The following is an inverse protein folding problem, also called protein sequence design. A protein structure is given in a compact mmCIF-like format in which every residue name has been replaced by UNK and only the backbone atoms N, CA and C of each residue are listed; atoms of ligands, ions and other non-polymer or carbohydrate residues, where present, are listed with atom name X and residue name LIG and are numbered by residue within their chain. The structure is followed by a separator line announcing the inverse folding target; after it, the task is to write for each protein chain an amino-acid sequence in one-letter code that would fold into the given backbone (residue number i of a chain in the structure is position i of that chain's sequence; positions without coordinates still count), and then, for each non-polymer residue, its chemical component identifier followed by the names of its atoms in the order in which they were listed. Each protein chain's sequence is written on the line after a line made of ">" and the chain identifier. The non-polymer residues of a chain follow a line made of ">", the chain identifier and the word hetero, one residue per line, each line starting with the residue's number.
data_IF_190404827017
#
_entry.id   IF_190404827017
#
_cell.length_a   1.000
_cell.length_b   1.000
_cell.length_c   1.000
_cell.angle_alpha   90.00
_cell.angle_beta   90.00
_cell.angle_gamma   90.00
#
_symmetry.space_group_name_H-M   'P 1'
#
loop_
_entity.id
_entity.type
_entity.pdbx_description
1 polymer ?
#
# COMPACT_ATOMS: atom_id res chain seq x y z
N UNK A 1 -11.35 -2.76 6.97
CA UNK A 1 -9.88 -3.27 6.24
C UNK A 1 -8.47 -3.49 6.34
N UNK A 2 -8.23 -3.48 7.55
CA UNK A 2 -7.25 -4.05 8.10
C UNK A 2 -7.36 -5.49 8.37
N UNK A 3 -8.09 -5.92 8.88
CA UNK A 3 -8.39 -6.99 8.67
C UNK A 3 -8.46 -8.03 7.40
N UNK A 4 -9.24 -7.53 6.60
CA UNK A 4 -9.32 -7.44 5.45
C UNK A 4 -7.92 -7.85 4.49
N UNK A 5 -7.16 -6.53 4.16
CA UNK A 5 -5.60 -7.06 3.79
C UNK A 5 -4.78 -7.85 4.39
N UNK A 6 -4.72 -7.94 5.73
CA UNK A 6 -4.14 -9.11 6.67
C UNK A 6 -4.46 -10.50 5.99
N UNK A 7 -5.57 -11.19 5.38
CA UNK A 7 -6.20 -12.48 5.08
C UNK A 7 -5.73 -12.05 3.99
N UNK A 8 -5.70 -11.30 2.83
CA UNK A 8 -5.74 -11.43 1.57
C UNK A 8 -3.96 -11.19 1.42
N UNK A 9 -3.39 -10.81 2.47
CA UNK A 9 -1.68 -10.95 2.45
C UNK A 9 -1.49 -12.51 2.97
N UNK A 10 -1.60 -12.96 4.01
CA UNK A 10 -1.60 -14.03 4.84
C UNK A 10 -2.02 -15.13 3.31
N UNK A 11 -2.59 -15.18 2.52
CA UNK A 11 -3.67 -16.33 1.78
C UNK A 11 -3.01 -16.09 0.71
N UNK A 12 -2.20 -14.94 0.35
CA UNK A 12 -1.91 -14.30 -0.90
C UNK A 12 -0.33 -15.13 -0.70
N UNK A 13 0.53 -14.91 0.42
CA UNK A 13 1.88 -15.69 0.40
C UNK A 13 1.81 -17.03 0.74
N UNK A 14 0.59 -17.89 0.88
CA UNK A 14 0.44 -18.78 1.00
C UNK A 14 0.74 -20.09 -0.67
N UNK A 15 -0.38 -18.90 -1.70
CA UNK A 15 -0.08 -19.11 -2.58
C UNK A 15 1.10 -19.43 -3.69
N UNK A 16 2.00 -17.96 -3.40
CA UNK A 16 3.40 -17.96 -4.23
C UNK A 16 4.14 -19.05 -3.03
N UNK A 17 3.92 -19.32 -1.99
CA UNK A 17 4.77 -20.44 -1.00
C UNK A 17 5.47 -19.80 0.09
N UNK A 18 6.10 -18.93 0.05
CA UNK A 18 6.73 -18.32 1.58
C UNK A 18 6.42 -16.97 0.83
N UNK A 19 6.91 -16.15 2.06
CA UNK A 19 7.39 -14.25 1.96
C UNK A 19 8.61 -14.20 1.89
N UNK A 20 9.74 -14.97 1.63
CA UNK A 20 10.84 -15.19 0.92
C UNK A 20 10.90 -15.06 -0.61
N UNK A 21 9.81 -16.23 -1.16
CA UNK A 21 9.94 -16.32 -2.50
C UNK A 21 9.16 -15.35 -3.30
N UNK A 22 8.43 -14.86 -2.37
CA UNK A 22 7.76 -13.42 -3.09
C UNK A 22 8.76 -12.06 -3.14
N UNK A 23 9.50 -12.07 -2.56
CA UNK A 23 10.37 -10.87 -2.58
C UNK A 23 11.41 -11.36 -3.40
N UNK A 24 12.28 -12.47 -3.24
CA UNK A 24 13.09 -12.84 -4.59
C UNK A 24 12.36 -13.14 -5.98
N UNK A 25 10.88 -13.50 -6.21
CA UNK A 25 10.57 -13.34 -7.65
C UNK A 25 11.01 -11.55 -7.64
N UNK A 26 10.22 -10.59 -7.02
CA UNK A 26 9.99 -9.44 -6.99
C UNK A 26 11.23 -8.59 -7.08
N UNK A 27 12.94 -8.72 -6.61
CA UNK A 27 14.32 -8.68 -7.03
C UNK A 27 14.57 -8.85 -8.49
N UNK A 28 13.93 -10.50 -8.80
CA UNK A 28 14.78 -10.74 -9.93
C UNK A 28 13.80 -10.55 -11.19
N UNK A 29 12.22 -9.91 -10.64
CA UNK A 29 11.60 -9.09 -11.76
C UNK A 29 11.84 -7.97 -12.24
N UNK A 30 13.03 -7.12 -11.25
CA UNK A 30 13.12 -5.94 -11.65
C UNK A 30 12.38 -4.67 -10.91
N UNK A 31 11.41 -5.13 -10.15
CA UNK A 31 10.49 -4.63 -9.70
C UNK A 31 10.73 -3.45 -8.59
N UNK A 32 11.32 -3.86 -7.84
CA UNK A 32 11.86 -3.13 -6.31
C UNK A 32 12.89 -2.58 -6.57
N UNK A 33 12.74 -1.13 -6.52
CA UNK A 33 13.34 0.39 -6.26
C UNK A 33 13.20 1.02 -5.59
N UNK A 34 14.29 0.78 -4.39
CA UNK A 34 13.94 1.01 -2.92
C UNK A 34 13.81 2.74 -2.80
N UNK A 35 15.20 3.26 -3.33
CA UNK A 35 15.49 4.90 -3.11
C UNK A 35 15.75 5.43 -4.17
N UNK A 36 15.02 5.59 -5.31
CA UNK A 36 15.44 6.86 -6.24
C UNK A 36 15.51 8.15 -6.10
N UNK A 37 16.43 8.75 -5.60
CA UNK A 37 16.51 9.68 -5.19
C UNK A 37 16.89 11.19 -6.26
N UNK A 38 16.48 10.69 -7.38
CA UNK A 38 16.46 11.83 -8.53
C UNK A 38 15.82 13.05 -8.47
N UNK A 39 16.00 14.34 -8.13
CA UNK A 39 15.02 15.55 -8.46
C UNK A 39 13.89 15.68 -9.85
N UNK A 40 14.30 14.90 -10.36
CA UNK A 40 13.35 15.02 -11.56
C UNK A 40 11.92 14.96 -11.46
N UNK A 41 11.06 15.96 -11.25
CA UNK A 41 9.40 16.67 -11.39
C UNK A 41 9.15 15.59 -12.63
N UNK A 42 9.52 15.32 -13.71
CA UNK A 42 8.87 14.85 -14.49
C UNK A 42 8.50 13.18 -14.22
N UNK A 43 9.47 12.67 -13.37
CA UNK A 43 9.28 11.25 -13.17
C UNK A 43 8.07 11.02 -12.19
N UNK A 44 7.12 9.75 -12.61
CA UNK A 44 5.68 9.85 -11.59
C UNK A 44 6.29 10.10 -10.53
N UNK A 45 6.96 8.91 -10.21
CA UNK A 45 7.79 8.33 -8.67
C UNK A 45 8.84 8.28 -7.87
N UNK A 46 9.64 9.10 -7.84
CA UNK A 46 10.55 9.47 -7.11
C UNK A 46 10.46 9.74 -5.51
N UNK A 47 11.47 9.07 -5.21
CA UNK A 47 11.81 9.09 -3.66
C UNK A 47 11.61 10.57 -2.70
N UNK A 48 12.61 11.76 -3.44
CA UNK A 48 11.78 13.29 -2.98
C UNK A 48 10.10 13.78 -3.39
N UNK A 49 9.88 12.73 -4.78
CA UNK A 49 8.42 13.71 -5.29
C UNK A 49 7.23 13.37 -4.13
N UNK A 50 7.19 11.55 -3.78
CA UNK A 50 6.53 10.98 -3.67
C UNK A 50 6.39 11.40 -1.59
N UNK A 51 7.56 11.64 -1.34
CA UNK A 51 7.67 12.63 0.06
C UNK A 51 6.95 13.54 0.07
N UNK A 52 7.70 14.77 -0.93
CA UNK A 52 6.99 16.33 -0.57
C UNK A 52 5.77 16.09 -1.21
N UNK A 53 5.35 15.58 -1.83
CA UNK A 53 3.79 15.26 -2.76
C UNK A 53 3.11 14.91 -1.13
N UNK A 54 3.62 13.65 -0.32
CA UNK A 54 2.98 13.00 0.76
C UNK A 54 2.92 13.90 1.78
N UNK A 55 3.80 14.70 2.26
CA UNK A 55 3.53 15.29 3.54
C UNK A 55 2.75 17.01 3.25
N UNK A 56 2.00 17.66 2.27
CA UNK A 56 1.72 18.70 1.76
C UNK A 56 0.20 17.87 1.45
N UNK A 57 -0.08 16.76 1.00
CA UNK A 57 -1.25 16.30 0.95
C UNK A 57 -1.94 15.56 2.09
N UNK A 58 -1.01 14.60 2.78
CA UNK A 58 -1.95 14.97 4.55
C UNK A 58 -1.65 15.75 5.04
N UNK A 59 -1.18 16.42 5.17
CA UNK A 59 -1.50 17.95 6.23
C UNK A 59 -2.98 18.61 5.56
N UNK A 60 -2.82 18.95 4.28
CA UNK A 60 -4.05 19.36 3.84
C UNK A 60 -5.13 18.41 3.94
N UNK A 61 -5.20 17.12 4.22
CA UNK A 61 -6.01 16.36 4.58
C UNK A 61 -6.62 16.37 6.14
N UNK A 62 -5.79 16.40 7.06
CA UNK A 62 -5.36 16.05 8.61
C UNK A 62 -6.05 17.55 8.95
N UNK A 63 -5.37 18.76 7.77
CA UNK A 63 -6.14 19.89 8.78
C UNK A 63 -7.49 20.64 7.77
N UNK A 64 -7.72 20.28 6.56
CA UNK A 64 -8.91 21.08 6.43
C UNK A 64 -10.23 19.79 6.12
N UNK A 65 -9.76 18.75 6.51
CA UNK A 65 -10.82 17.31 6.46
C UNK A 65 -12.08 17.85 7.68
N UNK A 66 -12.85 18.08 7.99
CA UNK A 66 -13.84 18.50 8.84
C UNK A 66 -13.95 17.36 10.11
N UNK A 67 -13.95 16.18 9.43
CA UNK A 67 -13.81 15.22 10.21
C UNK A 67 -12.67 14.56 11.34
N UNK A 68 -11.48 15.31 10.58
CA UNK A 68 -10.08 14.97 11.18
C UNK A 68 -10.12 16.44 12.69
N UNK A 69 -10.41 17.29 11.84
CA UNK A 69 -9.96 19.06 12.50
C UNK A 69 -10.93 18.78 13.70
N UNK A 70 -12.57 18.36 13.83
CA UNK A 70 -13.52 18.14 14.81
C UNK A 70 -12.55 16.90 15.78
N UNK A 71 -12.28 15.66 15.52
CA UNK A 71 -11.56 15.00 16.54
C UNK A 71 -10.21 15.61 17.29
N UNK A 72 -9.59 16.36 16.37
CA UNK A 72 -7.88 16.93 17.33
C UNK A 72 -8.75 17.90 18.24
N UNK A 73 -9.70 19.05 18.03
CA UNK A 73 -10.28 19.88 18.79
C UNK A 73 -10.99 19.34 19.80
N UNK A 74 -11.53 18.22 19.55
CA UNK A 74 -12.62 17.73 20.71
C UNK A 74 -11.47 17.26 22.05
N UNK A 75 -10.43 17.06 22.20
CA UNK A 75 -9.33 16.60 22.98
C UNK A 75 -9.08 17.53 24.01
N UNK A 76 -9.22 17.18 25.10
CA UNK A 76 -9.38 18.20 26.23
C UNK A 76 -7.46 18.85 26.57
N UNK A 77 -6.63 18.56 25.67
CA UNK A 77 -5.19 19.30 25.80
C UNK A 77 -4.63 19.00 24.55
N UNK A 78 -3.84 20.11 23.91
CA UNK A 78 -2.58 19.93 23.27
C UNK A 78 -1.96 18.77 23.12
N UNK A 79 -1.44 17.99 24.20
CA UNK A 79 -0.53 16.78 24.21
C UNK A 79 -1.42 15.52 23.68
N UNK A 80 -2.63 15.53 24.00
CA UNK A 80 -3.70 14.72 23.98
C UNK A 80 -3.67 14.54 22.28
N UNK A 81 -3.69 15.69 21.47
CA UNK A 81 -3.97 16.45 19.99
C UNK A 81 -2.49 15.41 19.23
N UNK A 82 -1.92 15.84 19.76
CA UNK A 82 -0.25 15.70 19.10
C UNK A 82 0.12 13.89 19.12
N UNK A 83 -0.26 12.91 20.61
CA UNK A 83 -0.21 12.04 20.98
C UNK A 83 -1.05 11.24 19.76
N UNK A 84 -2.22 11.53 19.32
CA UNK A 84 -3.30 11.05 18.84
C UNK A 84 -2.83 10.98 17.20
N UNK A 85 -1.96 12.22 16.72
CA UNK A 85 -1.73 12.31 15.67
C UNK A 85 -0.21 11.56 15.66
N UNK A 86 0.71 11.25 16.22
CA UNK A 86 1.67 9.97 16.21
C UNK A 86 1.00 8.79 15.62
N UNK A 87 0.20 8.51 16.80
CA UNK A 87 -0.46 6.93 16.63
C UNK A 87 -1.23 6.89 14.78
N UNK A 88 -1.82 7.98 14.89
CA UNK A 88 -2.32 7.84 13.47
C UNK A 88 -1.55 7.77 12.29
N UNK A 89 -0.40 8.72 12.30
CA UNK A 89 0.47 8.75 11.83
C UNK A 89 1.36 7.10 11.70
N UNK A 90 1.81 6.52 12.78
CA UNK A 90 2.33 5.04 12.56
C UNK A 90 1.34 3.78 11.88
N UNK A 91 0.43 3.84 12.89
CA UNK A 91 -1.12 3.29 12.22
C UNK A 91 -0.81 3.20 10.69
N UNK A 92 -1.26 4.08 9.93
CA UNK A 92 -1.09 4.47 8.58
C UNK A 92 0.13 3.80 7.67
N UNK A 93 1.29 3.80 8.41
CA UNK A 93 2.38 3.31 7.81
C UNK A 93 2.39 2.23 8.01
N UNK A 94 2.03 1.56 8.56
CA UNK A 94 2.03 0.18 9.34
C UNK A 94 0.64 -0.34 7.86
N UNK A 95 -0.36 0.15 7.78
CA UNK A 95 -1.07 -0.35 6.99
C UNK A 95 -1.06 -0.35 5.79
N UNK A 96 0.04 0.99 4.92
CA UNK A 96 0.63 1.56 4.04
C UNK A 96 1.54 0.15 3.45
N UNK A 97 2.76 -0.14 4.47
CA UNK A 97 3.64 -1.28 3.89
C UNK A 97 3.17 -2.71 3.53
N UNK A 98 1.46 -2.93 4.41
CA UNK A 98 0.75 -4.23 4.35
C UNK A 98 0.51 -4.07 2.92
N UNK A 99 -0.21 -3.15 2.31
CA UNK A 99 -0.47 -2.86 1.07
C UNK A 99 0.30 -2.87 -0.05
N UNK A 100 1.54 -2.12 0.40
CA UNK A 100 2.50 -2.50 -1.03
C UNK A 100 3.20 -3.82 -0.48
N UNK A 101 3.58 -4.53 -0.02
CA UNK A 101 3.29 -6.20 0.41
C UNK A 101 2.69 -6.79 -0.56
N UNK A 102 1.21 -6.24 -0.23
CA UNK A 102 0.05 -7.14 -0.98
C UNK A 102 0.37 -6.56 -2.63
N UNK A 103 0.52 -5.71 -3.23
CA UNK A 103 1.03 -5.63 -4.72
C UNK A 103 2.54 -6.08 -4.86
N UNK A 104 3.14 -6.57 -4.00
CA UNK A 104 4.33 -7.38 -4.71
C UNK A 104 4.00 -9.09 -4.55
N UNK A 105 3.06 -9.12 -3.71
CA UNK A 105 2.67 -10.34 -4.02
C UNK A 105 1.64 -11.12 -5.16
N UNK A 106 1.18 -9.99 -5.05
CA UNK A 106 0.28 -10.37 -6.68
C UNK A 106 0.76 -10.02 -7.90
N UNK A 107 2.12 -9.72 -8.05
CA UNK A 107 3.33 -9.23 -8.71
C UNK A 107 4.00 -11.20 -8.91
N UNK A 108 4.34 -11.32 -7.89
CA UNK A 108 5.14 -12.42 -7.61
C UNK A 108 4.07 -13.99 -7.76
N UNK A 109 2.41 -13.82 -7.88
CA UNK A 109 1.49 -14.55 -8.18
C UNK A 109 1.77 -14.92 -9.64
N UNK A 110 1.41 -13.74 -10.39
CA UNK A 110 1.03 -13.58 -11.60
C UNK A 110 2.70 -13.24 -13.01
N UNK A 111 3.73 -13.42 -12.11
CA UNK A 111 4.88 -12.81 -12.86
C UNK A 111 5.13 -14.22 -14.01
N UNK A 112 4.44 -14.75 -13.97
CA UNK A 112 4.86 -15.81 -15.40
C UNK A 112 3.82 -15.87 -15.87
N UNK A 113 2.05 -15.33 -15.62
CA UNK A 113 1.15 -15.56 -16.57
C UNK A 113 0.32 -14.19 -15.57
N UNK A 114 0.57 -13.14 -16.89
CA UNK A 114 0.22 -11.77 -16.44
C UNK A 114 -1.48 -11.77 -17.12
N UNK A 115 -2.48 -12.03 -15.88
CA UNK A 115 -3.56 -11.97 -16.13
C UNK A 115 -4.73 -10.22 -17.06
N UNK A 116 -4.02 -9.69 -16.95
CA UNK A 116 -3.77 -8.57 -17.66
C UNK A 116 -3.48 -8.38 -18.77
N UNK A 117 -2.73 -9.10 -19.46
CA UNK A 117 -2.30 -9.48 -21.00
C UNK A 117 -2.73 -10.78 -21.74
N UNK A 118 -3.53 -11.38 -20.93
CA UNK A 118 -4.54 -12.75 -21.36
C UNK A 118 -5.77 -11.78 -21.55
N UNK A 119 -6.28 -10.39 -21.17
CA UNK A 119 -7.38 -10.23 -21.18
C UNK A 119 -8.54 -10.19 -20.37
N UNK A 120 -8.11 -10.75 -19.30
CA UNK A 120 -9.48 -11.80 -18.19
C UNK A 120 -9.74 -10.73 -17.06
N UNK A 121 -8.47 -9.80 -17.00
CA UNK A 121 -8.81 -8.36 -16.36
C UNK A 121 -8.63 -7.41 -17.43
N UNK A 122 -9.63 -6.10 -17.76
CA UNK A 122 -9.73 -5.00 -18.40
C UNK A 122 -9.24 -4.16 -17.93
N UNK A 123 -8.96 -4.01 -16.71
CA UNK A 123 -7.98 -2.75 -16.21
C UNK A 123 -7.43 -3.21 -14.83
N UNK A 124 -6.28 -2.51 -14.20
CA UNK A 124 -5.09 -2.46 -13.37
C UNK A 124 -5.57 -2.52 -11.90
N UNK A 125 -6.90 -1.45 -12.01
CA UNK A 125 -7.68 -1.71 -10.54
C UNK A 125 -8.83 -2.56 -10.19
N UNK A 126 -8.42 -3.76 -11.19
CA UNK A 126 -9.48 -5.16 -10.79
C UNK A 126 -8.69 -5.87 -10.58
N UNK A 127 -7.14 -5.96 -10.65
CA UNK A 127 -6.57 -6.72 -10.50
C UNK A 127 -6.48 -7.03 -8.85
N UNK A 128 -6.77 -5.84 -7.94
CA UNK A 128 -6.64 -6.49 -6.76
C UNK A 128 -7.97 -7.59 -6.07
N UNK A 129 -9.21 -6.85 -6.70
CA UNK A 129 -10.12 -7.88 -6.34
C UNK A 129 -10.19 -9.26 -7.40
N UNK A 130 -9.97 -9.58 -8.26
CA UNK A 130 -9.62 -10.30 -8.93
C UNK A 130 -8.68 -11.65 -8.36
N UNK A 131 -7.44 -11.40 -8.10
CA UNK A 131 -6.33 -11.69 -6.99
C UNK A 131 -7.44 -12.13 -5.49
N UNK A 132 -7.89 -11.56 -5.48
CA UNK A 132 -8.97 -11.98 -3.72
C UNK A 132 -10.00 -12.96 -4.09
N UNK A 133 -10.70 -13.22 -5.08
CA UNK A 133 -11.17 -14.08 -5.59
C UNK A 133 -10.79 -15.17 -5.78
N UNK A 134 -9.32 -15.15 -6.27
CA UNK A 134 -9.03 -15.99 -6.89
C UNK A 134 -8.16 -17.04 -5.38
N UNK A 135 -7.51 -16.33 -4.41
CA UNK A 135 -7.22 -16.98 -3.32
C UNK A 135 -8.25 -17.10 -2.01
N UNK A 136 -9.47 -15.80 -1.91
CA UNK A 136 -10.36 -16.47 -0.68
C UNK A 136 -11.41 -17.28 -1.30
N UNK A 137 -11.25 -17.19 -2.82
CA UNK A 137 -12.31 -18.39 -3.47
C UNK A 137 -11.93 -19.95 -3.02
N UNK A 138 -11.08 -20.42 -2.43
CA UNK A 138 -10.39 -21.52 -2.42
C UNK A 138 -10.25 -21.75 -0.76
N UNK A 139 -10.49 -20.82 0.49
CA UNK A 139 -11.01 -21.37 1.21
C UNK A 139 -12.11 -22.41 1.74
#
# INVERSE_FOLDING_TARGET
>A
MVGASLVILICGIREVGSASEVIDRAINGGRIEFFNMDFDLTVRNTFPNMVLCGIVIWTCYLGLNQSCVQRIVALKTLKHAQNSLWIFCIGYYIIFAINCFIGVTIFARYHACDPLQLGIVDKLDKMVPYFVQEIVGKL
#
